data_IF_159210007884
#
_entry.id   IF_159210007884
#
_cell.length_a   1.000
_cell.length_b   1.000
_cell.length_c   1.000
_cell.angle_alpha   90.00
_cell.angle_beta   90.00
_cell.angle_gamma   90.00
#
_symmetry.space_group_name_H-M   'P 1'
#
loop_
_entity.id
_entity.type
_entity.pdbx_description
1 polymer ?
#
# COMPACT_ATOMS: atom_id res chain seq x y z
N UNK A 1 -67.81 18.35 -67.65
CA UNK A 1 -69.09 17.39 -67.17
C UNK A 1 -68.49 17.42 -65.63
N UNK A 2 -69.45 17.72 -64.77
CA UNK A 2 -69.70 16.82 -63.38
C UNK A 2 -68.32 16.29 -63.14
N UNK A 3 -67.81 16.23 -61.77
CA UNK A 3 -68.26 16.44 -60.40
C UNK A 3 -67.25 16.06 -59.80
N UNK A 4 -67.02 16.15 -58.04
CA UNK A 4 -67.95 16.21 -57.27
C UNK A 4 -67.01 17.03 -55.99
N UNK A 5 -67.74 17.77 -55.16
CA UNK A 5 -67.48 18.39 -53.51
C UNK A 5 -67.17 17.46 -52.90
N UNK A 6 -65.75 18.01 -51.63
CA UNK A 6 -66.54 17.11 -50.32
C UNK A 6 -65.39 17.93 -49.68
N UNK A 7 -65.71 18.70 -48.64
CA UNK A 7 -65.21 19.20 -47.36
C UNK A 7 -64.91 18.45 -45.96
N UNK A 8 -63.61 19.69 -45.31
CA UNK A 8 -63.76 18.94 -43.76
C UNK A 8 -62.42 19.13 -43.28
N UNK A 9 -61.45 19.40 -42.25
CA UNK A 9 -61.93 20.06 -40.93
C UNK A 9 -60.44 20.09 -40.42
N UNK A 10 -60.43 21.03 -39.19
CA UNK A 10 -58.70 21.98 -39.04
C UNK A 10 -58.46 20.94 -38.01
N UNK A 11 -56.99 21.92 -37.56
CA UNK A 11 -55.36 21.26 -37.24
C UNK A 11 -55.61 21.01 -35.91
N UNK A 12 -54.42 20.02 -35.52
CA UNK A 12 -53.84 19.48 -34.29
C UNK A 12 -52.78 19.73 -34.33
N UNK A 13 -51.86 21.12 -33.36
CA UNK A 13 -50.90 21.30 -32.75
C UNK A 13 -50.92 20.10 -31.94
N UNK A 14 -49.17 18.90 -31.96
CA UNK A 14 -48.90 18.12 -31.06
C UNK A 14 -47.40 18.37 -30.34
N UNK A 15 -47.56 19.00 -29.60
CA UNK A 15 -46.81 19.09 -28.30
C UNK A 15 -45.47 18.01 -28.01
N UNK A 16 -44.44 18.27 -28.70
CA UNK A 16 -42.98 17.61 -28.21
C UNK A 16 -42.44 17.81 -26.91
N UNK A 17 -42.86 17.00 -25.96
CA UNK A 17 -42.54 17.13 -24.89
C UNK A 17 -41.18 15.91 -24.06
N UNK A 18 -40.31 16.49 -24.05
CA UNK A 18 -38.92 16.19 -23.41
C UNK A 18 -39.00 14.73 -23.37
N UNK A 19 -37.97 14.20 -24.31
CA UNK A 19 -37.41 12.93 -24.34
C UNK A 19 -35.65 13.15 -24.11
N UNK A 20 -34.97 13.75 -22.89
CA UNK A 20 -33.85 14.31 -23.01
C UNK A 20 -33.02 14.23 -21.49
N UNK A 21 -33.56 13.55 -20.43
CA UNK A 21 -32.98 13.62 -19.27
C UNK A 21 -32.92 11.91 -18.53
N UNK A 22 -33.49 10.78 -19.34
CA UNK A 22 -33.14 9.62 -19.27
C UNK A 22 -32.13 9.38 -18.93
N UNK A 23 -30.99 9.39 -20.37
CA UNK A 23 -29.95 8.66 -20.74
C UNK A 23 -28.95 9.28 -20.08
N UNK A 24 -29.00 10.53 -19.89
CA UNK A 24 -28.04 11.64 -18.33
C UNK A 24 -27.97 10.73 -17.44
N UNK A 25 -29.37 10.23 -16.74
CA UNK A 25 -29.14 9.83 -15.44
C UNK A 25 -28.66 8.38 -15.43
N UNK A 26 -28.29 7.25 -16.18
CA UNK A 26 -27.96 6.05 -16.35
C UNK A 26 -26.72 6.29 -16.63
N UNK A 27 -26.17 6.97 -17.56
CA UNK A 27 -24.20 7.17 -17.69
C UNK A 27 -23.83 7.64 -16.83
N UNK A 28 -24.08 8.82 -15.78
CA UNK A 28 -23.53 9.39 -14.57
C UNK A 28 -23.50 7.83 -13.76
N UNK A 29 -24.79 7.22 -13.18
CA UNK A 29 -24.70 6.28 -12.42
C UNK A 29 -23.99 5.13 -12.66
N UNK A 30 -23.96 5.03 -14.04
CA UNK A 30 -23.15 4.11 -14.48
C UNK A 30 -21.54 4.03 -14.09
N UNK A 31 -21.32 5.45 -14.22
CA UNK A 31 -19.82 5.93 -13.80
C UNK A 31 -19.27 6.24 -12.81
N UNK A 32 -20.40 6.57 -11.83
CA UNK A 32 -20.08 6.70 -10.35
C UNK A 32 -19.83 5.42 -9.61
N UNK A 33 -20.77 4.16 -10.33
CA UNK A 33 -20.57 2.42 -9.66
C UNK A 33 -19.52 1.97 -10.39
N UNK A 34 -18.88 2.38 -11.20
CA UNK A 34 -17.64 1.81 -12.37
C UNK A 34 -16.63 2.41 -11.94
N UNK A 35 -16.66 3.51 -11.04
CA UNK A 35 -15.55 4.63 -10.24
C UNK A 35 -15.58 3.76 -9.21
N UNK A 36 -16.59 3.60 -8.07
CA UNK A 36 -16.90 3.14 -6.79
C UNK A 36 -16.42 1.97 -6.87
N UNK A 37 -16.58 0.75 -7.92
CA UNK A 37 -15.90 -0.63 -8.11
C UNK A 37 -14.60 -0.82 -8.43
N UNK A 38 -14.44 0.14 -8.89
CA UNK A 38 -12.58 0.77 -9.42
C UNK A 38 -11.89 1.46 -8.63
N UNK A 39 -12.89 1.65 -6.92
CA UNK A 39 -11.50 1.26 -5.89
C UNK A 39 -11.32 -0.32 -5.44
N UNK A 40 -10.63 -0.75 -6.03
CA UNK A 40 -9.80 -1.84 -6.28
C UNK A 40 -9.91 -2.24 -4.99
N UNK A 41 -10.51 -3.20 -4.57
CA UNK A 41 -10.30 -3.62 -3.23
C UNK A 41 -9.38 -4.63 -3.31
N UNK A 42 -7.96 -3.34 -3.17
CA UNK A 42 -6.74 -3.62 -3.22
C UNK A 42 -6.59 -5.72 -2.35
N UNK A 43 -5.77 -6.16 -2.71
CA UNK A 43 -6.06 -7.77 -2.43
C UNK A 43 -5.16 -8.26 -0.67
N UNK A 44 -5.56 -8.52 -0.09
CA UNK A 44 -5.05 -8.82 1.58
C UNK A 44 -3.68 -9.20 1.50
N UNK A 45 -2.79 -8.22 2.27
CA UNK A 45 -1.08 -8.42 1.61
C UNK A 45 -0.58 -8.21 3.25
N UNK A 46 0.84 -9.07 3.67
CA UNK A 46 1.57 -8.93 4.91
C UNK A 46 2.45 -7.71 3.70
N UNK A 47 2.58 -6.55 4.48
CA UNK A 47 3.01 -5.26 4.20
C UNK A 47 4.15 -6.06 4.71
N UNK A 48 4.72 -5.77 5.82
CA UNK A 48 5.81 -5.92 6.96
C UNK A 48 5.81 -6.63 7.91
N UNK A 49 6.19 -7.80 8.53
CA UNK A 49 7.84 -8.29 8.22
C UNK A 49 8.40 -8.69 6.99
N UNK A 50 9.02 -8.43 6.34
CA UNK A 50 9.31 -9.91 5.72
C UNK A 50 10.40 -11.44 6.41
N UNK A 51 9.88 -12.45 5.41
CA UNK A 51 10.65 -13.51 5.64
C UNK A 51 11.78 -13.70 6.11
N UNK A 52 12.45 -14.65 6.85
CA UNK A 52 13.89 -14.96 7.27
C UNK A 52 14.71 -13.58 7.19
N UNK A 53 14.30 -12.73 8.08
CA UNK A 53 15.59 -11.59 8.51
C UNK A 53 15.61 -11.63 10.22
N UNK A 54 16.74 -11.21 10.18
CA UNK A 54 17.09 -11.09 12.04
C UNK A 54 17.06 -10.05 12.79
N UNK A 55 16.42 -9.72 13.24
CA UNK A 55 16.26 -8.50 14.13
C UNK A 55 17.11 -8.44 15.59
N UNK A 56 17.44 -7.24 15.57
CA UNK A 56 18.79 -6.88 16.33
C UNK A 56 17.92 -6.76 17.69
N UNK A 57 16.60 -5.89 17.56
CA UNK A 57 15.46 -5.43 18.56
C UNK A 57 14.21 -6.82 18.69
N UNK A 58 13.60 -6.79 20.05
CA UNK A 58 12.60 -7.72 20.01
C UNK A 58 11.27 -7.29 19.53
N UNK A 59 11.10 -6.05 19.09
CA UNK A 59 10.32 -5.05 19.32
C UNK A 59 10.14 -5.00 17.47
N UNK A 60 9.26 -4.83 16.87
CA UNK A 60 8.89 -5.17 15.85
C UNK A 60 7.20 -4.95 15.30
N UNK A 61 7.28 -4.07 14.69
CA UNK A 61 5.38 -3.92 14.17
C UNK A 61 5.30 -5.11 13.36
N UNK A 62 3.91 -5.81 12.90
CA UNK A 62 3.62 -6.34 11.77
C UNK A 62 2.59 -5.62 11.33
N UNK A 63 2.41 -5.38 9.99
CA UNK A 63 1.81 -4.41 9.12
C UNK A 63 0.86 -5.06 8.15
N UNK A 64 -0.31 -5.15 8.13
CA UNK A 64 -0.99 -6.01 7.09
C UNK A 64 -2.08 -5.07 6.75
N UNK A 65 -2.25 -5.08 5.23
CA UNK A 65 -3.37 -4.90 4.23
C UNK A 65 -4.75 -5.74 4.38
N UNK A 66 -5.73 -5.30 4.80
CA UNK A 66 -6.90 -6.21 4.59
C UNK A 66 -7.81 -5.96 5.59
N UNK A 67 -9.17 -6.69 5.26
CA UNK A 67 -10.24 -6.67 5.92
C UNK A 67 -10.32 -7.50 7.65
N UNK A 68 -9.69 -9.05 7.29
CA UNK A 68 -9.57 -9.62 8.23
C UNK A 68 -8.41 -10.65 7.72
N UNK A 69 -7.60 -10.85 8.84
CA UNK A 69 -6.74 -11.82 9.82
C UNK A 69 -6.34 -11.77 10.89
N UNK A 70 -5.82 -13.12 11.15
CA UNK A 70 -5.53 -13.51 12.21
C UNK A 70 -4.05 -12.98 12.52
N UNK A 71 -3.72 -12.23 13.57
CA UNK A 71 -2.06 -12.41 14.07
C UNK A 71 -1.25 -13.66 15.27
N UNK A 72 -0.74 -14.54 15.26
CA UNK A 72 0.24 -14.95 16.26
C UNK A 72 1.63 -15.21 15.88
N UNK A 73 1.89 -15.25 17.34
CA UNK A 73 3.45 -15.34 17.15
C UNK A 73 3.13 -16.76 18.21
N UNK A 74 4.28 -17.67 17.82
CA UNK A 74 4.42 -18.98 17.93
C UNK A 74 3.16 -19.98 18.29
N UNK A 75 2.27 -19.99 17.96
CA UNK A 75 0.66 -20.11 18.26
C UNK A 75 0.31 -19.57 19.15
N UNK A 76 0.52 -18.22 19.55
CA UNK A 76 -0.02 -17.73 20.42
C UNK A 76 -1.23 -16.21 19.66
N UNK A 77 -2.01 -15.94 20.02
CA UNK A 77 -2.83 -14.65 19.80
C UNK A 77 -2.39 -13.34 20.00
N UNK A 78 -2.25 -12.72 19.06
CA UNK A 78 -1.66 -11.46 19.45
C UNK A 78 -2.87 -10.30 18.77
N UNK A 79 -3.05 -9.29 19.78
CA UNK A 79 -4.61 -8.26 19.09
C UNK A 79 -3.93 -7.44 17.89
N UNK A 80 -4.53 -7.40 16.95
CA UNK A 80 -4.36 -6.00 16.12
C UNK A 80 -4.61 -4.86 17.47
N UNK A 81 -4.00 -3.60 16.77
CA UNK A 81 -4.18 -2.06 17.64
C UNK A 81 -5.25 -1.86 16.90
N UNK A 82 -5.93 -1.37 18.36
CA UNK A 82 -7.51 -0.80 17.66
C UNK A 82 -7.39 1.03 17.37
N UNK A 83 -5.68 1.40 17.42
CA UNK A 83 -5.83 2.93 16.78
C UNK A 83 -5.51 2.89 15.58
N UNK A 84 -5.74 1.66 14.59
CA UNK A 84 -5.76 1.57 13.14
C UNK A 84 -6.86 0.89 12.51
N UNK A 85 -7.46 2.46 12.03
CA UNK A 85 -8.29 2.06 10.98
C UNK A 85 -8.37 0.93 9.61
N UNK A 86 -9.22 0.26 9.52
CA UNK A 86 -9.29 0.06 7.93
C UNK A 86 -8.52 0.15 6.87
N UNK A 87 -8.33 -0.14 5.69
CA UNK A 87 -7.65 -1.57 5.39
C UNK A 87 -6.08 -2.04 6.21
N UNK A 88 -5.67 -0.77 7.13
CA UNK A 88 -4.61 -1.30 7.44
C UNK A 88 -4.48 -1.57 8.91
N UNK A 89 -3.90 -2.67 9.03
CA UNK A 89 -3.99 -3.59 10.50
C UNK A 89 -2.34 -3.45 11.00
N UNK A 90 -2.15 -2.95 12.15
CA UNK A 90 -0.83 -2.76 12.83
C UNK A 90 -1.10 -3.61 14.36
N UNK A 91 0.08 -4.81 14.38
CA UNK A 91 0.24 -6.00 15.49
C UNK A 91 1.77 -5.06 15.92
N UNK A 92 1.66 -4.41 17.72
CA UNK A 92 3.50 -4.58 17.85
C UNK A 92 3.47 -5.78 18.91
N UNK A 93 4.65 -6.07 18.47
CA UNK A 93 4.97 -7.39 18.96
C UNK A 93 6.31 -7.16 19.53
N UNK A 94 6.57 -8.04 20.85
CA UNK A 94 7.73 -8.65 21.29
C UNK A 94 8.11 -9.84 21.07
N UNK A 95 9.52 -10.16 21.13
CA UNK A 95 9.77 -11.70 20.53
C UNK A 95 11.09 -11.42 21.65
N UNK A 96 11.09 -12.43 22.25
CA UNK A 96 12.56 -12.78 23.38
C UNK A 96 13.78 -13.25 22.16
N UNK A 97 14.88 -12.98 22.40
CA UNK A 97 15.83 -13.81 21.61
C UNK A 97 15.85 -15.08 21.31
N UNK A 98 16.04 -15.82 19.78
CA UNK A 98 15.44 -16.50 19.26
C UNK A 98 14.81 -16.70 17.92
N UNK A 99 14.43 -18.05 17.59
CA UNK A 99 13.79 -17.75 15.98
C UNK A 99 12.20 -18.05 16.49
N UNK A 100 11.33 -17.51 15.97
CA UNK A 100 9.98 -16.82 16.09
C UNK A 100 9.28 -17.18 15.09
N UNK A 101 7.94 -17.49 14.68
CA UNK A 101 6.91 -17.74 13.88
C UNK A 101 6.28 -16.83 13.76
N UNK A 102 5.49 -15.62 13.44
CA UNK A 102 4.40 -14.82 12.98
C UNK A 102 3.84 -15.43 11.70
N UNK A 103 2.80 -15.72 12.26
CA UNK A 103 1.52 -15.78 11.60
C UNK A 103 0.62 -14.69 11.16
N UNK A 104 0.29 -14.75 10.05
CA UNK A 104 -0.82 -13.32 9.22
C UNK A 104 -1.70 -13.80 8.36
N UNK A 105 -2.53 -14.14 9.36
CA UNK A 105 -3.93 -15.53 8.15
C UNK A 105 -2.98 -16.64 8.02
N UNK A 106 -3.20 -16.54 6.31
CA UNK A 106 -2.17 -18.06 6.00
C UNK A 106 -0.90 -18.10 5.38
N UNK A 107 -0.22 -16.75 5.81
CA UNK A 107 0.97 -16.61 5.93
C UNK A 107 2.32 -16.56 7.05
N UNK A 108 3.42 -17.07 6.91
CA UNK A 108 3.79 -17.49 8.02
C UNK A 108 5.01 -17.10 7.54
N UNK A 109 5.36 -15.64 8.34
CA UNK A 109 7.10 -15.03 8.56
C UNK A 109 7.95 -15.88 9.81
N UNK A 110 9.28 -15.70 9.31
CA UNK A 110 9.68 -16.29 10.23
C UNK A 110 10.65 -14.82 10.40
N UNK A 111 11.40 -15.20 11.86
CA UNK A 111 12.30 -13.82 12.56
C UNK A 111 13.17 -14.71 13.14
N UNK A 112 14.07 -14.06 13.61
CA UNK A 112 15.24 -14.03 14.61
C UNK A 112 15.86 -12.63 15.34
N UNK A 113 15.41 -13.24 16.48
CA UNK A 113 15.90 -12.07 17.60
C UNK A 113 17.55 -12.14 18.01
N UNK A 114 18.44 -11.75 17.88
CA UNK A 114 19.94 -11.98 17.89
C UNK A 114 19.89 -11.84 19.76
N UNK A 115 20.62 -12.18 20.41
CA UNK A 115 21.07 -12.05 21.54
C UNK A 115 22.01 -10.99 21.91
N UNK A 116 22.79 -10.25 20.73
CA UNK A 116 23.05 -9.09 21.47
C UNK A 116 23.52 -8.52 19.42
N UNK A 117 24.00 -7.26 19.71
CA UNK A 117 24.00 -6.61 18.39
C UNK A 117 25.24 -6.69 17.37
N UNK A 118 26.80 -7.65 18.34
CA UNK A 118 28.06 -8.13 17.82
C UNK A 118 27.71 -9.51 17.29
N UNK A 119 26.49 -10.36 17.59
CA UNK A 119 26.67 -11.81 16.53
C UNK A 119 25.54 -11.97 16.06
N UNK A 120 25.34 -12.69 14.95
CA UNK A 120 23.95 -12.95 13.91
C UNK A 120 23.97 -14.23 14.33
N UNK A 121 23.15 -14.21 15.98
CA UNK A 121 22.50 -15.68 16.03
C UNK A 121 21.81 -16.28 15.50
N UNK A 122 21.18 -16.00 14.23
CA UNK A 122 19.88 -16.08 13.01
C UNK A 122 20.40 -17.39 12.46
N UNK A 123 20.07 -17.81 11.10
CA UNK A 123 20.19 -18.79 10.03
C UNK A 123 21.12 -17.82 9.73
N UNK A 124 22.45 -18.39 8.83
CA UNK A 124 23.41 -18.06 8.25
C UNK A 124 23.12 -17.33 6.79
N UNK A 125 21.90 -17.48 6.60
CA UNK A 125 21.14 -16.91 5.09
C UNK A 125 20.38 -16.14 5.35
N UNK A 126 20.00 -15.67 6.61
CA UNK A 126 18.95 -14.91 7.35
C UNK A 126 20.17 -13.49 7.01
N UNK A 127 19.28 -12.12 6.93
CA UNK A 127 20.06 -10.99 7.18
C UNK A 127 19.88 -9.99 7.75
N UNK A 128 20.13 -8.99 8.85
CA UNK A 128 19.62 -8.24 9.71
C UNK A 128 18.82 -7.43 8.74
N UNK A 129 17.34 -7.40 9.64
CA UNK A 129 16.90 -5.99 8.86
C UNK A 129 16.70 -4.88 9.10
N UNK A 130 17.17 -4.19 8.08
CA UNK A 130 16.50 -3.09 8.14
C UNK A 130 15.68 -2.19 7.82
N UNK A 131 15.43 -1.38 8.71
CA UNK A 131 14.11 -0.09 8.69
C UNK A 131 14.72 1.40 8.50
N UNK A 132 13.81 2.40 7.64
CA UNK A 132 13.59 3.45 7.94
C UNK A 132 13.79 3.68 9.61
N UNK A 133 14.26 4.62 10.14
CA UNK A 133 14.63 4.92 11.84
C UNK A 133 12.75 6.23 11.98
N UNK A 134 12.32 5.55 12.30
CA UNK A 134 10.69 6.19 12.46
C UNK A 134 10.75 7.07 14.25
N UNK A 135 9.91 7.83 14.39
CA UNK A 135 9.40 7.82 15.68
C UNK A 135 8.79 6.75 16.33
N UNK A 136 8.56 7.17 17.69
CA UNK A 136 8.45 5.46 18.36
C UNK A 136 7.03 5.75 18.43
N UNK A 137 6.02 7.12 18.13
CA UNK A 137 4.77 7.64 18.77
C UNK A 137 4.26 6.61 17.45
N UNK A 138 3.01 6.52 18.17
CA UNK A 138 1.77 5.39 17.41
C UNK A 138 1.29 6.55 15.57
N UNK A 139 0.79 7.67 15.99
CA UNK A 139 1.10 8.21 14.50
C UNK A 139 2.22 8.53 13.80
N UNK A 140 3.35 8.00 13.78
CA UNK A 140 4.63 8.22 13.16
C UNK A 140 4.12 7.51 11.70
N UNK A 141 3.01 6.49 11.42
CA UNK A 141 2.53 6.69 10.01
C UNK A 141 2.51 7.76 9.21
N UNK A 142 2.34 9.17 9.81
CA UNK A 142 2.02 10.28 8.80
C UNK A 142 3.50 11.00 8.49
N UNK A 143 4.63 10.41 9.04
CA UNK A 143 6.00 10.68 8.70
C UNK A 143 5.92 10.31 6.98
N UNK A 144 5.39 9.72 6.29
CA UNK A 144 5.01 9.11 5.19
C UNK A 144 3.97 9.39 4.33
N UNK A 145 3.08 9.02 4.92
CA UNK A 145 1.57 8.30 4.56
C UNK A 145 0.61 9.85 4.46
N UNK A 146 -0.03 9.56 3.55
CA UNK A 146 -1.22 10.44 3.77
C UNK A 146 -1.90 9.91 4.69
N UNK A 147 -2.19 10.66 5.83
CA UNK A 147 -2.86 9.88 7.05
C UNK A 147 -2.92 10.62 7.94
N UNK A 148 -4.82 10.47 8.19
CA UNK A 148 -5.98 11.54 9.11
C UNK A 148 -6.44 10.46 10.54
N UNK A 149 -6.32 11.37 11.34
CA UNK A 149 -6.86 10.91 12.63
C UNK A 149 -8.30 11.27 13.14
N UNK A 150 -9.18 10.08 13.24
CA UNK A 150 -10.87 10.67 13.15
C UNK A 150 -10.84 9.86 14.51
N UNK A 151 -11.72 10.41 15.59
CA UNK A 151 -12.76 9.82 16.62
C UNK A 151 -11.55 8.70 17.44
N UNK A 152 -10.35 8.90 17.17
CA UNK A 152 -9.45 8.35 18.04
C UNK A 152 -8.76 7.10 17.20
N UNK A 153 -9.06 6.79 15.97
CA UNK A 153 -8.26 6.26 15.06
C UNK A 153 -7.81 6.91 13.58
N UNK A 154 -6.39 5.90 13.13
CA UNK A 154 -6.02 6.80 12.28
C UNK A 154 -6.17 6.06 10.74
N UNK A 155 -6.62 6.65 9.85
CA UNK A 155 -6.95 6.02 8.10
C UNK A 155 -5.67 6.57 7.38
N UNK A 156 -4.84 5.54 7.70
CA UNK A 156 -3.37 5.47 6.56
C UNK A 156 -3.60 5.12 5.47
N UNK A 157 -3.39 6.58 4.27
CA UNK A 157 -4.00 6.57 3.18
C UNK A 157 -2.30 5.97 2.18
N UNK A 158 -2.18 6.23 0.83
CA UNK A 158 -1.36 6.27 0.01
C UNK A 158 0.17 7.06 0.24
N UNK A 159 1.31 6.67 0.17
CA UNK A 159 2.43 7.28 0.10
C UNK A 159 2.83 8.13 -1.22
N UNK A 160 3.14 9.66 -0.95
CA UNK A 160 3.19 10.31 -2.40
C UNK A 160 4.32 10.37 -3.01
N UNK A 161 4.71 9.39 -3.77
CA UNK A 161 5.90 9.19 -4.54
C UNK A 161 6.42 9.63 -5.69
N UNK A 162 7.24 10.80 -5.72
CA UNK A 162 8.53 11.07 -4.83
C UNK A 162 8.60 11.78 -3.67
N UNK A 163 7.24 12.34 -3.54
CA UNK A 163 7.42 13.73 -2.66
C UNK A 163 7.73 13.94 -1.67
N UNK A 164 6.81 11.97 -0.47
CA UNK A 164 7.01 11.87 0.49
C UNK A 164 8.54 11.28 1.02
N UNK A 165 9.44 11.01 0.13
CA UNK A 165 11.03 10.15 0.17
C UNK A 165 11.21 11.91 -0.03
N UNK A 166 11.25 12.53 -0.54
CA UNK A 166 11.96 13.66 -0.88
C UNK A 166 12.01 14.44 0.64
N UNK A 167 10.84 15.00 1.33
CA UNK A 167 10.84 15.46 2.74
C UNK A 167 12.22 15.51 3.54
N UNK A 168 12.90 14.19 3.19
CA UNK A 168 13.95 13.85 3.85
C UNK A 168 15.46 13.66 2.99
N UNK A 169 15.51 12.94 2.16
CA UNK A 169 16.31 12.28 0.84
C UNK A 169 16.46 13.65 -0.13
N UNK A 170 17.62 14.22 -0.52
CA UNK A 170 17.38 15.56 -1.07
C UNK A 170 18.16 14.82 -2.34
N UNK A 171 17.67 15.42 -3.83
CA UNK A 171 17.68 15.67 -4.99
C UNK A 171 19.07 15.55 -5.19
N UNK A 172 20.25 16.04 -4.46
CA UNK A 172 21.42 15.61 -4.88
C UNK A 172 21.85 14.38 -4.46
N UNK A 173 21.59 13.62 -2.89
CA UNK A 173 22.31 12.43 -2.68
C UNK A 173 21.34 11.36 -3.23
N UNK A 174 20.38 11.48 -4.40
CA UNK A 174 19.58 10.37 -4.73
C UNK A 174 20.30 10.88 -6.01
N UNK A 175 20.55 11.63 -6.70
CA UNK A 175 21.25 11.76 -7.97
C UNK A 175 22.52 10.81 -7.60
N UNK A 176 23.52 11.23 -6.65
CA UNK A 176 24.98 10.75 -6.48
C UNK A 176 24.79 9.63 -6.35
N UNK A 177 23.61 8.79 -5.80
CA UNK A 177 23.68 7.58 -5.23
C UNK A 177 22.97 6.68 -6.70
N UNK A 178 22.35 7.03 -7.37
CA UNK A 178 21.59 6.46 -8.21
C UNK A 178 22.19 6.86 -10.17
N UNK A 179 22.91 7.88 -10.08
CA UNK A 179 23.39 8.02 -11.73
C UNK A 179 22.47 7.97 -12.31
N UNK A 180 22.95 7.31 -13.96
CA UNK A 180 22.35 6.99 -14.72
C UNK A 180 21.09 5.90 -14.66
N UNK A 181 21.33 5.39 -13.56
CA UNK A 181 20.46 3.77 -13.52
C UNK A 181 18.84 4.02 -13.58
N UNK A 182 18.57 5.36 -13.08
CA UNK A 182 17.11 5.34 -13.00
C UNK A 182 16.48 7.27 -13.74
N UNK A 183 16.91 7.35 -14.56
CA UNK A 183 16.05 8.49 -15.22
C UNK A 183 15.10 7.94 -15.72
N UNK A 184 13.83 8.55 -15.69
CA UNK A 184 13.65 9.81 -14.23
C UNK A 184 13.06 9.16 -13.25
N UNK A 185 13.62 9.81 -11.95
CA UNK A 185 13.90 9.30 -10.64
C UNK A 185 11.99 9.80 -9.97
N UNK A 186 11.16 8.70 -10.11
CA UNK A 186 9.65 8.91 -9.55
C UNK A 186 9.31 7.52 -9.40
N UNK A 187 9.78 6.27 -9.09
CA UNK A 187 9.45 5.24 -8.36
C UNK A 187 10.11 4.45 -7.72
N UNK A 188 10.60 5.13 -6.34
CA UNK A 188 11.03 4.54 -5.39
C UNK A 188 11.08 3.13 -4.84
N UNK A 189 9.61 2.91 -4.80
CA UNK A 189 8.91 1.54 -4.44
C UNK A 189 9.18 0.78 -5.24
N UNK A 190 9.77 0.90 -6.51
CA UNK A 190 9.81 -0.05 -7.66
C UNK A 190 11.12 -1.01 -6.87
N UNK A 191 12.31 0.02 -6.27
CA UNK A 191 13.28 -1.18 -5.91
C UNK A 191 13.66 -1.62 -4.42
N UNK A 192 12.47 -0.33 -4.10
CA UNK A 192 13.17 -0.51 -2.46
C UNK A 192 11.51 -0.32 -1.32
N UNK A 193 12.10 -1.29 -0.61
CA UNK A 193 10.92 -1.94 0.43
C UNK A 193 10.97 -0.98 1.58
N UNK A 194 9.52 0.00 1.64
CA UNK A 194 9.91 1.56 2.35
C UNK A 194 9.65 0.87 3.59
N UNK A 195 9.08 -0.17 4.19
CA UNK A 195 9.36 -0.61 6.00
C UNK A 195 9.96 -1.25 6.18
N UNK A 196 10.65 -1.86 5.68
CA UNK A 196 11.79 -2.29 5.94
C UNK A 196 12.13 -3.49 4.64
N UNK A 197 13.23 -4.11 4.81
CA UNK A 197 14.54 -4.91 3.98
C UNK A 197 14.96 -5.69 4.72
N UNK A 198 15.68 -6.82 4.58
CA UNK A 198 17.23 -7.63 4.74
C UNK A 198 18.21 -7.06 3.75
N UNK A 199 17.94 -6.50 2.55
CA UNK A 199 19.53 -5.85 1.69
C UNK A 199 19.29 -4.72 1.98
N UNK A 200 20.83 -4.38 2.18
CA UNK A 200 21.28 -3.13 2.31
C UNK A 200 20.38 -1.83 1.15
N UNK A 201 20.41 -1.11 1.88
CA UNK A 201 19.52 0.25 1.76
C UNK A 201 18.09 0.08 1.00
N UNK A 202 17.63 -0.94 1.73
CA UNK A 202 16.19 -1.36 1.84
C UNK A 202 15.91 -1.53 0.43
N UNK A 203 16.27 -2.28 -0.51
CA UNK A 203 15.83 -2.71 -1.69
C UNK A 203 15.23 -4.00 -1.53
N UNK A 204 14.53 -4.33 -2.13
CA UNK A 204 13.12 -5.58 -2.54
C UNK A 204 14.29 -6.99 -2.92
N UNK A 205 15.36 -6.48 -3.44
CA UNK A 205 16.45 -7.88 -3.55
C UNK A 205 17.73 -7.33 -3.14
N UNK A 206 18.99 -8.63 -4.40
CA UNK A 206 20.32 -8.29 -4.01
C UNK A 206 20.49 -7.32 -4.92
N UNK A 207 21.50 -5.98 -4.60
CA UNK A 207 21.87 -4.92 -5.72
C UNK A 207 21.97 -5.45 -6.81
N UNK A 208 22.80 -6.32 -6.71
CA UNK A 208 23.06 -6.92 -8.17
C UNK A 208 22.16 -7.90 -8.98
N UNK A 209 20.81 -7.90 -8.42
CA UNK A 209 19.90 -7.98 -8.93
C UNK A 209 18.71 -7.26 -9.80
N UNK A 210 18.06 -6.02 -8.78
CA UNK A 210 18.33 -4.79 -8.91
C UNK A 210 18.40 -4.06 -9.72
N UNK A 211 19.81 -4.10 -10.22
CA UNK A 211 20.95 -3.66 -11.13
C UNK A 211 20.86 -4.40 -12.70
N UNK A 212 20.36 -5.62 -12.40
CA UNK A 212 20.21 -6.55 -14.14
C UNK A 212 18.66 -6.44 -14.24
N UNK A 213 17.70 -6.26 -13.46
CA UNK A 213 16.49 -5.54 -13.75
C UNK A 213 16.02 -4.76 -14.05
N UNK A 214 16.76 -3.80 -13.61
CA UNK A 214 16.29 -2.12 -13.87
C UNK A 214 17.55 -1.22 -14.09
N UNK A 215 18.96 -1.08 -14.40
CA UNK A 215 19.88 -0.44 -14.58
C UNK A 215 20.30 -0.28 -16.25
N UNK A 216 20.10 0.92 -16.16
CA UNK A 216 20.42 0.81 -18.05
C UNK A 216 21.82 0.31 -18.14
N UNK A 217 21.62 -0.51 -19.36
CA UNK A 217 22.56 -1.16 -19.94
C UNK A 217 23.72 0.18 -20.43
N UNK A 218 24.94 -0.09 -19.91
CA UNK A 218 26.04 0.66 -20.27
C UNK A 218 26.39 0.56 -21.48
#
# INVERSE_FOLDING_TARGET
>A
MMHAYRRQRPPRLALLLLVGVGVLATTLMAATKESADRAQKEEPKVVFPPDCAVLLSGNIDVIYRGEKADLQVNSRAVPWEEFYDAPIRVGHVHLSPGIHRVKIGDRNVRLCVALNEMEHDGPSDWKVLRVHTMSAEKDRCAECHDAETREGRMLVGKVSIPDSCMTCHTDREVKDTHQELIQPLRSCETCHAMHGSPYASLLKAPKTQIQKEYGTAK
#
